data_IF_265334669187
#
_entry.id   IF_265334669187
#
_cell.length_a   1.000
_cell.length_b   1.000
_cell.length_c   1.000
_cell.angle_alpha   90.00
_cell.angle_beta   90.00
_cell.angle_gamma   90.00
#
_symmetry.space_group_name_H-M   'P 1'
#
loop_
_entity.id
_entity.type
_entity.pdbx_description
1 polymer ?
#
# COMPACT_ATOMS: atom_id res chain seq x y z
N UNK A 1 -3.72 47.39 -45.34
CA UNK A 1 -4.32 49.05 -44.86
C UNK A 1 -5.46 48.17 -44.19
N UNK A 2 -5.53 48.26 -42.99
CA UNK A 2 -5.34 48.97 -41.88
C UNK A 2 -5.01 48.56 -40.63
N UNK A 3 -3.97 48.41 -39.54
CA UNK A 3 -3.21 48.49 -38.21
C UNK A 3 -4.44 48.47 -37.40
N UNK A 4 -3.96 48.50 -36.39
CA UNK A 4 -4.02 49.41 -34.82
C UNK A 4 -5.21 48.39 -33.62
N UNK A 5 -4.85 47.85 -32.60
CA UNK A 5 -3.97 47.93 -31.61
C UNK A 5 -4.69 48.25 -30.41
N UNK A 6 -4.22 47.95 -29.17
CA UNK A 6 -4.32 47.66 -27.98
C UNK A 6 -4.72 47.40 -26.52
N UNK A 7 -4.12 46.16 -25.75
CA UNK A 7 -3.54 46.56 -24.61
C UNK A 7 -4.88 46.46 -23.52
N UNK A 8 -5.38 45.13 -22.92
CA UNK A 8 -5.82 44.95 -21.96
C UNK A 8 -5.45 44.16 -20.81
N UNK A 9 -5.06 44.74 -19.55
CA UNK A 9 -4.51 43.82 -18.28
C UNK A 9 -4.31 42.51 -18.32
N UNK A 10 -3.71 41.56 -17.52
CA UNK A 10 -4.12 40.34 -16.91
C UNK A 10 -4.94 40.09 -15.68
N UNK A 11 -6.00 39.71 -16.08
CA UNK A 11 -7.12 39.32 -14.39
C UNK A 11 -6.64 38.11 -13.91
N UNK A 12 -6.21 38.14 -12.57
CA UNK A 12 -6.05 36.54 -12.15
C UNK A 12 -7.02 35.72 -12.11
N UNK A 13 -6.74 34.34 -11.88
CA UNK A 13 -7.59 33.21 -12.02
C UNK A 13 -6.49 32.29 -11.00
N UNK A 14 -7.06 32.54 -9.29
CA UNK A 14 -6.18 31.83 -8.62
C UNK A 14 -6.83 30.45 -8.55
N UNK A 15 -6.31 29.44 -9.47
CA UNK A 15 -6.70 27.89 -9.27
C UNK A 15 -5.79 27.08 -8.08
N UNK A 16 -6.13 27.44 -7.18
CA UNK A 16 -5.64 26.61 -5.73
C UNK A 16 -6.77 25.06 -5.88
N UNK A 17 -6.99 23.79 -6.67
CA UNK A 17 -7.42 22.95 -6.30
C UNK A 17 -7.06 21.63 -7.03
N UNK A 18 -5.68 20.99 -6.22
CA UNK A 18 -5.47 19.97 -6.45
C UNK A 18 -4.60 19.93 -5.10
N UNK A 19 -4.85 18.82 -3.89
CA UNK A 19 -4.57 17.24 -3.81
C UNK A 19 -5.57 16.92 -2.24
N UNK A 20 -6.90 16.16 -3.07
CA UNK A 20 -7.57 15.97 -2.28
C UNK A 20 -7.51 14.14 -2.39
N UNK A 21 -6.84 13.62 -3.08
CA UNK A 21 -6.47 12.04 -3.04
C UNK A 21 -5.74 11.14 -2.24
N UNK A 22 -5.23 11.59 -1.14
CA UNK A 22 -3.97 11.06 -0.08
C UNK A 22 -4.78 10.62 0.84
N UNK A 23 -6.16 11.12 0.71
CA UNK A 23 -7.17 10.62 2.28
C UNK A 23 -7.10 9.13 2.53
N UNK A 24 -7.94 8.57 1.16
CA UNK A 24 -8.21 6.68 1.25
C UNK A 24 -7.15 5.79 1.51
N UNK A 25 -5.82 6.07 0.88
CA UNK A 25 -4.87 5.41 1.36
C UNK A 25 -3.96 5.35 2.56
N UNK A 26 -4.28 6.20 2.84
CA UNK A 26 -3.93 6.83 4.54
C UNK A 26 -4.72 5.91 5.77
N UNK A 27 -6.00 6.02 5.31
CA UNK A 27 -6.86 5.33 6.45
C UNK A 27 -6.85 4.17 6.23
N UNK A 28 -7.38 3.44 4.93
CA UNK A 28 -7.00 1.42 4.87
C UNK A 28 -5.66 1.41 5.63
N UNK A 29 -4.50 1.99 5.27
CA UNK A 29 -3.16 1.37 5.66
C UNK A 29 -3.09 1.53 7.12
N UNK A 30 -4.09 2.74 8.50
CA UNK A 30 -4.13 3.28 9.57
C UNK A 30 -5.02 1.75 10.13
N UNK A 31 -6.25 1.06 9.47
CA UNK A 31 -6.80 0.49 9.83
C UNK A 31 -6.13 -0.99 9.79
N UNK A 32 -5.29 -1.15 8.80
CA UNK A 32 -4.77 -2.46 8.79
C UNK A 32 -3.59 -2.87 10.07
N UNK A 33 -2.65 -1.89 10.17
CA UNK A 33 -1.72 -1.77 11.34
C UNK A 33 -2.61 -1.80 12.67
N UNK A 34 -3.76 -0.58 12.79
CA UNK A 34 -4.22 -1.04 14.41
C UNK A 34 -4.74 -2.56 14.38
N UNK A 35 -5.20 -3.23 13.30
CA UNK A 35 -5.46 -4.92 13.49
C UNK A 35 -4.63 -5.86 13.69
N UNK A 36 -3.89 -5.70 13.04
CA UNK A 36 -2.60 -6.22 13.37
C UNK A 36 -1.87 -6.17 14.32
N UNK A 37 -2.05 -5.04 15.12
CA UNK A 37 -1.43 -4.88 16.60
C UNK A 37 -1.98 -4.96 17.04
N UNK A 38 -3.47 -4.94 17.60
CA UNK A 38 -4.46 -6.01 17.98
C UNK A 38 -4.28 -7.47 18.42
N UNK A 39 -4.19 -8.06 17.02
CA UNK A 39 -3.68 -9.49 17.05
C UNK A 39 -2.44 -10.03 17.81
N UNK A 40 -1.09 -9.03 17.53
CA UNK A 40 -0.47 -9.08 18.35
C UNK A 40 -0.42 -9.06 19.44
N UNK A 41 -1.07 -8.10 19.77
CA UNK A 41 -1.49 -8.04 21.62
C UNK A 41 -1.94 -9.44 22.30
N UNK A 42 -2.80 -9.57 21.81
CA UNK A 42 -3.38 -10.42 22.23
C UNK A 42 -3.03 -12.14 22.24
N UNK A 43 -1.67 -11.79 21.73
CA UNK A 43 -0.46 -13.39 21.36
C UNK A 43 -1.00 -14.14 20.64
N UNK A 44 -1.67 -14.33 19.36
CA UNK A 44 -2.28 -14.73 18.67
C UNK A 44 -0.85 -15.08 17.42
N UNK A 45 -0.44 -14.25 17.41
CA UNK A 45 0.37 -14.01 15.79
C UNK A 45 1.56 -13.36 16.12
N UNK A 46 2.12 -13.64 15.38
CA UNK A 46 3.74 -13.26 14.91
C UNK A 46 3.68 -12.02 14.35
N UNK A 47 4.48 -11.18 14.84
CA UNK A 47 4.40 -9.43 14.48
C UNK A 47 4.82 -9.42 12.70
N UNK A 48 3.59 -8.81 11.97
CA UNK A 48 3.93 -8.16 10.80
C UNK A 48 5.74 -8.02 10.44
N UNK A 49 6.58 -7.10 11.09
CA UNK A 49 7.81 -6.95 11.12
C UNK A 49 8.73 -8.55 10.88
N UNK A 50 8.44 -9.81 11.85
CA UNK A 50 8.71 -10.92 11.83
C UNK A 50 8.36 -11.41 10.77
N UNK A 51 7.20 -11.25 10.43
CA UNK A 51 6.54 -12.10 9.16
C UNK A 51 7.31 -11.22 7.65
N UNK A 52 7.51 -10.20 7.59
CA UNK A 52 8.10 -9.62 6.98
C UNK A 52 9.69 -9.65 6.57
N UNK A 53 9.92 -9.75 7.72
CA UNK A 53 11.86 -9.88 7.89
C UNK A 53 12.19 -11.69 7.26
N UNK A 54 11.06 -12.27 7.23
CA UNK A 54 11.19 -13.90 6.87
C UNK A 54 10.71 -13.98 5.61
N UNK A 55 9.91 -13.19 4.64
CA UNK A 55 9.59 -13.40 3.24
C UNK A 55 10.21 -12.45 2.31
N UNK A 56 10.41 -10.79 3.00
CA UNK A 56 11.31 -10.28 2.18
C UNK A 56 12.43 -10.39 1.14
N UNK A 57 13.45 -11.24 1.78
CA UNK A 57 14.48 -11.58 1.33
C UNK A 57 14.04 -13.27 -0.10
N UNK A 58 13.06 -13.45 0.19
CA UNK A 58 12.63 -14.56 -0.96
C UNK A 58 11.52 -13.41 -2.26
N UNK A 59 11.44 -12.04 -1.72
CA UNK A 59 11.00 -11.77 -3.17
C UNK A 59 11.74 -10.60 -3.51
N UNK A 60 13.01 -10.90 -3.58
CA UNK A 60 14.24 -9.79 -3.49
C UNK A 60 14.23 -9.32 -5.14
N UNK A 61 14.03 -8.21 -5.60
CA UNK A 61 13.58 -7.72 -7.02
C UNK A 61 12.35 -7.44 -7.44
N UNK A 62 11.97 -7.17 -6.23
CA UNK A 62 10.38 -7.14 -6.50
C UNK A 62 10.07 -6.13 -5.28
N UNK A 63 9.10 -4.79 -5.54
CA UNK A 63 9.08 -4.36 -5.08
C UNK A 63 7.48 -4.34 -3.96
N UNK A 64 7.73 -4.19 -2.41
CA UNK A 64 6.65 -4.32 -1.52
C UNK A 64 5.79 -3.67 -1.48
N UNK A 65 4.82 -3.89 -1.63
CA UNK A 65 3.48 -2.71 -2.09
C UNK A 65 2.96 -3.04 -0.81
N UNK A 66 2.92 -3.71 -0.22
CA UNK A 66 2.11 -3.55 1.90
C UNK A 66 1.46 -5.37 1.97
N UNK A 67 1.15 -5.17 3.23
CA UNK A 67 0.67 -6.47 3.69
C UNK A 67 -0.69 -5.93 3.95
N UNK A 68 -1.82 -6.76 4.06
CA UNK A 68 -3.15 -7.61 4.36
C UNK A 68 -3.38 -8.74 5.34
N UNK A 69 -4.05 -8.30 6.38
CA UNK A 69 -4.29 -8.83 7.42
C UNK A 69 -5.56 -9.91 7.40
N UNK A 70 -5.78 -11.38 6.95
CA UNK A 70 -7.10 -12.01 6.76
C UNK A 70 -7.24 -12.30 8.53
N UNK A 71 -8.05 -12.21 9.33
CA UNK A 71 -7.91 -12.45 10.65
C UNK A 71 -9.19 -13.66 10.60
N UNK A 72 -9.84 -14.12 9.73
CA UNK A 72 -10.54 -15.25 9.80
C UNK A 72 -9.89 -16.50 9.54
N UNK A 73 -8.66 -16.06 8.77
CA UNK A 73 -7.87 -17.31 8.12
C UNK A 73 -6.55 -17.21 9.07
N UNK A 74 -6.25 -16.38 10.11
CA UNK A 74 -5.09 -16.22 10.78
C UNK A 74 -3.50 -16.08 9.51
N UNK A 75 -4.43 -15.25 8.52
CA UNK A 75 -3.10 -15.52 6.94
C UNK A 75 -3.01 -13.88 6.75
N UNK A 76 -1.44 -13.73 6.85
CA UNK A 76 -0.84 -12.26 6.20
C UNK A 76 -0.61 -12.56 4.71
N UNK A 77 -1.26 -11.71 3.66
CA UNK A 77 -1.26 -11.89 2.92
C UNK A 77 -0.35 -10.53 1.91
N UNK A 78 0.99 -10.86 2.16
CA UNK A 78 1.96 -9.70 1.37
C UNK A 78 1.77 -9.60 -0.15
N UNK A 79 2.22 -8.32 -1.15
CA UNK A 79 1.70 -7.71 -2.09
C UNK A 79 2.89 -7.48 -2.64
N UNK A 80 3.49 -7.73 -3.84
CA UNK A 80 4.72 -8.00 -4.35
C UNK A 80 4.24 -7.06 -6.10
N UNK A 81 5.02 -6.28 -6.68
CA UNK A 81 5.08 -5.97 -8.20
C UNK A 81 6.86 -6.76 -8.21
N UNK A 82 6.65 -6.68 -9.26
CA UNK A 82 7.85 -7.33 -10.02
C UNK A 82 7.49 -6.71 -11.84
N UNK A 83 8.37 -5.61 -11.80
CA UNK A 83 8.08 -4.97 -13.60
C UNK A 83 6.72 -4.69 -13.56
N UNK A 84 5.98 -5.30 -14.43
CA UNK A 84 4.58 -4.86 -14.54
C UNK A 84 3.52 -5.43 -13.83
N UNK A 85 4.00 -6.85 -13.27
CA UNK A 85 3.37 -8.34 -12.64
C UNK A 85 3.26 -7.75 -11.21
N UNK A 86 1.70 -8.26 -10.78
CA UNK A 86 1.36 -8.10 -9.47
C UNK A 86 1.25 -9.44 -8.89
N UNK A 87 2.19 -10.07 -7.80
CA UNK A 87 1.71 -11.07 -7.36
C UNK A 87 2.13 -11.16 -5.26
N UNK A 88 1.51 -12.18 -4.77
CA UNK A 88 1.25 -12.42 -3.75
C UNK A 88 1.14 -13.14 -2.82
N UNK A 89 2.07 -13.13 -1.71
CA UNK A 89 2.75 -14.37 -0.90
C UNK A 89 1.99 -14.40 0.23
N UNK A 90 0.95 -15.68 0.24
CA UNK A 90 0.40 -15.63 1.97
C UNK A 90 0.94 -16.59 2.60
N UNK A 91 1.01 -16.00 3.80
CA UNK A 91 1.68 -16.27 5.21
C UNK A 91 0.91 -16.56 6.10
N UNK A 92 1.42 -17.86 6.77
CA UNK A 92 0.93 -18.59 8.07
C UNK A 92 0.98 -17.13 9.39
N UNK A 93 0.26 -16.27 10.11
CA UNK A 93 0.24 -15.39 10.95
C UNK A 93 0.85 -16.08 12.59
N UNK A 94 -0.03 -17.20 12.32
CA UNK A 94 1.34 -17.93 13.68
C UNK A 94 2.80 -18.35 14.19
N UNK A 95 3.08 -18.85 12.85
CA UNK A 95 4.22 -19.28 12.81
C UNK A 95 5.09 -18.87 11.74
N UNK A 96 4.62 -17.74 10.53
CA UNK A 96 5.27 -17.29 10.05
C UNK A 96 5.60 -18.27 8.43
N UNK A 97 4.85 -19.32 8.52
CA UNK A 97 5.33 -20.03 6.85
C UNK A 97 4.65 -19.61 5.99
N UNK A 98 5.46 -19.67 4.78
CA UNK A 98 4.51 -19.52 3.66
C UNK A 98 3.69 -20.42 3.28
N UNK A 99 2.19 -19.81 2.81
CA UNK A 99 1.23 -21.20 2.65
C UNK A 99 1.00 -21.30 1.11
N UNK A 100 0.82 -19.92 0.33
CA UNK A 100 0.71 -19.90 -0.70
C UNK A 100 1.63 -18.86 -1.59
N UNK A 101 1.59 -19.01 -3.08
CA UNK A 101 1.69 -17.44 -3.68
C UNK A 101 0.84 -17.41 -5.04
N UNK A 102 0.14 -16.40 -5.50
CA UNK A 102 -1.11 -16.17 -6.57
C UNK A 102 -0.20 -14.66 -7.47
N UNK A 103 -1.06 -14.96 -8.78
CA UNK A 103 -0.50 -13.50 -9.27
C UNK A 103 0.96 -13.83 -10.51
N UNK A 104 1.33 -15.09 -10.38
CA UNK A 104 2.84 -15.53 -11.25
C UNK A 104 2.04 -15.64 -12.47
#
# INVERSE_FOLDING_TARGET
>A
MTTMNRLFSPLSVAIGATLLMGAAAADARRGDQESAYEAHQKGQVMSLRQIEARVLPSARGAEYLGPEFDRARSVYRLKFRRDVQVFWIDVDARNGQVIGRSGR
#
